data_IF_955853130892
#
_entry.id   IF_955853130892
#
_cell.length_a   1.000
_cell.length_b   1.000
_cell.length_c   1.000
_cell.angle_alpha   90.00
_cell.angle_beta   90.00
_cell.angle_gamma   90.00
#
_symmetry.space_group_name_H-M   'P 1'
#
loop_
_entity.id
_entity.type
_entity.pdbx_description
1 polymer ?
#
# COMPACT_ATOMS: atom_id res chain seq x y z
N UNK A 1 9.99 19.55 -29.35
CA UNK A 1 11.04 19.17 -29.11
C UNK A 1 10.53 17.29 -28.51
N UNK A 2 10.48 16.16 -29.07
CA UNK A 2 10.12 14.90 -28.63
C UNK A 2 10.97 15.20 -27.13
N UNK A 3 10.85 14.88 -25.89
CA UNK A 3 11.53 14.47 -24.70
C UNK A 3 12.29 13.48 -25.14
N UNK A 4 13.76 13.82 -23.96
CA UNK A 4 14.75 12.18 -23.96
C UNK A 4 14.25 10.80 -23.88
N UNK A 5 14.61 10.02 -24.61
CA UNK A 5 13.38 8.67 -23.88
C UNK A 5 14.19 8.10 -22.73
N UNK A 6 13.26 6.76 -22.17
CA UNK A 6 14.25 5.97 -21.06
C UNK A 6 13.53 4.88 -21.35
N UNK A 7 14.39 3.88 -20.88
CA UNK A 7 13.83 2.49 -20.60
C UNK A 7 14.44 2.01 -19.14
N UNK A 8 13.29 1.80 -18.18
CA UNK A 8 13.85 1.33 -16.96
C UNK A 8 13.55 -0.12 -17.26
N UNK A 9 14.81 -1.09 -16.48
CA UNK A 9 14.13 -2.31 -16.57
C UNK A 9 14.57 -2.91 -15.21
N UNK A 10 13.47 -2.78 -14.26
CA UNK A 10 13.78 -3.91 -13.12
C UNK A 10 13.45 -5.49 -12.98
N UNK A 11 14.90 -5.63 -12.12
CA UNK A 11 15.10 -6.59 -11.73
C UNK A 11 14.28 -7.27 -10.55
N UNK A 12 12.94 -8.71 -11.02
CA UNK A 12 12.37 -9.15 -10.18
C UNK A 12 12.19 -10.92 -10.16
N UNK A 13 13.57 -11.22 -10.50
CA UNK A 13 14.23 -12.48 -11.02
C UNK A 13 14.36 -13.76 -9.82
N UNK A 14 14.75 -12.49 -8.30
CA UNK A 14 15.09 -13.50 -7.17
C UNK A 14 14.43 -14.10 -6.72
N UNK A 15 14.66 -15.27 -6.36
CA UNK A 15 13.84 -16.27 -5.28
C UNK A 15 13.21 -15.53 -3.81
N UNK A 16 14.18 -15.15 -3.30
CA UNK A 16 14.04 -14.17 -1.94
C UNK A 16 13.60 -15.35 -0.71
N UNK A 17 14.70 -16.28 -0.94
CA UNK A 17 14.49 -17.69 -0.40
C UNK A 17 14.57 -17.38 1.27
N UNK A 18 15.47 -16.27 1.61
CA UNK A 18 15.80 -15.48 3.17
C UNK A 18 14.19 -14.94 3.67
N UNK A 19 13.31 -14.67 2.81
CA UNK A 19 11.85 -14.12 3.28
C UNK A 19 11.17 -15.05 3.61
N UNK A 20 11.68 -16.45 3.38
CA UNK A 20 10.81 -17.80 3.93
C UNK A 20 9.16 -17.46 3.88
N UNK A 21 8.88 -17.58 2.70
CA UNK A 21 7.72 -17.29 2.01
C UNK A 21 7.41 -17.94 1.09
N UNK A 22 6.21 -17.88 0.87
CA UNK A 22 5.43 -18.75 -0.24
C UNK A 22 5.02 -17.53 -1.50
N UNK A 23 5.11 -16.26 -0.97
CA UNK A 23 5.16 -14.73 -1.92
C UNK A 23 6.31 -14.73 -2.38
N UNK A 24 6.50 -14.20 -3.91
CA UNK A 24 7.29 -13.84 -4.02
C UNK A 24 8.41 -12.55 -3.57
N UNK A 25 9.39 -12.62 -3.73
CA UNK A 25 9.94 -11.30 -2.34
C UNK A 25 9.72 -9.91 -2.80
N UNK A 26 9.15 -10.05 -4.09
CA UNK A 26 8.96 -8.12 -4.85
C UNK A 26 7.52 -7.86 -4.38
N UNK A 27 6.72 -9.05 -4.10
CA UNK A 27 5.24 -8.71 -3.83
C UNK A 27 4.84 -8.56 -2.37
N UNK A 28 6.05 -8.40 -1.20
CA UNK A 28 5.43 -8.00 -0.15
C UNK A 28 5.56 -7.10 0.08
N UNK A 29 4.12 -6.49 1.03
CA UNK A 29 3.44 -5.02 1.06
C UNK A 29 4.28 -4.31 2.58
N UNK A 30 4.57 -3.08 1.85
CA UNK A 30 5.09 -1.85 2.76
C UNK A 30 4.00 -1.08 2.62
N UNK A 31 3.44 -0.21 3.26
CA UNK A 31 2.72 0.46 3.32
C UNK A 31 1.42 0.08 2.63
N UNK A 32 1.13 -1.25 2.53
CA UNK A 32 -0.06 -1.46 1.78
C UNK A 32 0.06 -1.46 0.45
N UNK A 33 1.19 -1.10 -0.32
CA UNK A 33 1.77 -1.60 -1.99
C UNK A 33 2.48 -2.77 -1.98
N UNK A 34 3.05 -3.41 -3.19
CA UNK A 34 4.15 -4.30 -3.23
C UNK A 34 5.54 -3.31 -3.14
N UNK A 35 6.43 -4.11 -2.59
CA UNK A 35 7.78 -3.33 -3.12
C UNK A 35 8.01 -3.38 -4.33
N UNK A 36 7.71 -4.11 -5.29
CA UNK A 36 7.80 -4.14 -6.89
C UNK A 36 6.99 -2.89 -7.39
N UNK A 37 5.99 -2.51 -7.19
CA UNK A 37 4.50 -1.40 -7.16
C UNK A 37 5.00 0.07 -6.50
N UNK A 38 6.22 -0.17 -5.69
CA UNK A 38 7.22 1.10 -4.96
C UNK A 38 7.74 1.73 -6.22
N UNK A 39 9.10 0.52 -6.61
CA UNK A 39 9.75 0.65 -7.88
C UNK A 39 9.11 1.52 -9.08
N UNK A 40 8.24 0.78 -9.44
CA UNK A 40 7.00 0.66 -10.66
C UNK A 40 6.66 2.21 -10.73
N UNK A 41 6.32 2.82 -9.61
CA UNK A 41 5.33 4.06 -8.96
C UNK A 41 6.51 5.20 -9.23
N UNK A 42 7.27 4.85 -8.53
CA UNK A 42 8.90 5.71 -8.60
C UNK A 42 9.51 6.20 -9.98
N UNK A 43 9.74 5.22 -10.53
CA UNK A 43 10.35 5.39 -11.97
C UNK A 43 9.49 6.31 -13.50
N UNK A 44 10.74 6.42 -14.44
CA UNK A 44 10.02 7.47 -15.07
C UNK A 44 8.67 7.80 -15.61
N UNK A 45 7.89 8.62 -15.69
CA UNK A 45 6.60 8.04 -16.21
C UNK A 45 6.23 9.44 -17.54
N UNK A 46 5.70 9.19 -18.64
CA UNK A 46 5.19 10.14 -19.75
C UNK A 46 5.64 8.48 -20.72
N UNK A 47 5.28 9.02 -21.97
CA UNK A 47 4.81 8.63 -23.58
C UNK A 47 6.34 8.44 -24.10
N UNK A 48 7.82 9.20 -23.65
CA UNK A 48 9.02 8.65 -23.84
C UNK A 48 9.77 7.85 -23.20
N UNK A 49 8.62 6.82 -21.92
CA UNK A 49 9.35 6.14 -20.86
C UNK A 49 8.86 5.09 -21.34
N UNK A 50 9.55 3.78 -21.21
CA UNK A 50 9.26 2.15 -21.13
C UNK A 50 9.68 1.56 -19.95
N UNK A 51 8.80 0.53 -19.57
CA UNK A 51 9.35 -0.34 -18.89
C UNK A 51 9.59 -1.84 -19.07
N UNK A 52 11.16 -2.40 -18.57
CA UNK A 52 10.67 -3.72 -18.83
C UNK A 52 10.82 -4.29 -17.18
N UNK A 53 9.62 -5.13 -17.19
CA UNK A 53 9.86 -6.16 -15.87
C UNK A 53 11.02 -7.89 -15.88
N UNK A 54 12.27 -7.96 -15.61
CA UNK A 54 12.35 -9.34 -15.62
C UNK A 54 12.31 -10.18 -14.43
N UNK A 55 11.80 -11.16 -14.91
CA UNK A 55 10.82 -12.11 -13.83
C UNK A 55 11.81 -12.91 -13.97
N UNK A 56 11.78 -14.51 -12.82
CA UNK A 56 11.90 -16.17 -12.89
C UNK A 56 10.88 -16.38 -13.35
N UNK A 57 11.10 -17.78 -14.07
CA UNK A 57 10.31 -18.52 -14.22
C UNK A 57 8.99 -18.47 -13.39
N UNK A 58 7.84 -18.82 -13.65
CA UNK A 58 6.66 -19.09 -13.07
C UNK A 58 6.26 -17.75 -12.10
N UNK A 59 6.67 -16.74 -12.59
CA UNK A 59 6.65 -15.58 -11.71
C UNK A 59 4.77 -14.75 -12.46
N UNK A 60 4.07 -15.85 -12.69
CA UNK A 60 2.92 -14.97 -13.18
C UNK A 60 2.24 -13.72 -12.44
N UNK A 61 2.16 -14.03 -10.87
CA UNK A 61 1.94 -13.02 -9.78
C UNK A 61 2.64 -11.64 -9.95
N UNK A 62 4.03 -11.68 -10.32
CA UNK A 62 4.64 -10.92 -10.23
C UNK A 62 4.64 -9.80 -11.81
N UNK A 63 4.55 -10.96 -12.53
CA UNK A 63 3.41 -9.99 -14.31
C UNK A 63 2.40 -9.74 -14.04
N UNK A 64 1.44 -10.09 -13.40
CA UNK A 64 -0.01 -9.72 -12.95
C UNK A 64 0.10 -8.54 -12.54
N UNK A 65 1.06 -7.95 -10.91
CA UNK A 65 1.02 -6.74 -10.31
C UNK A 65 2.03 -5.65 -11.33
N UNK A 66 2.95 -6.19 -11.87
CA UNK A 66 3.71 -5.13 -13.07
C UNK A 66 2.64 -4.24 -13.72
N UNK A 67 1.78 -5.44 -14.29
CA UNK A 67 0.79 -4.85 -15.42
C UNK A 67 -0.15 -3.87 -14.32
N UNK A 68 -0.65 -3.99 -13.49
CA UNK A 68 -1.70 -3.30 -12.12
C UNK A 68 -0.95 -2.18 -12.37
N UNK A 69 0.36 -1.58 -11.93
CA UNK A 69 0.56 -0.29 -11.42
C UNK A 69 1.36 0.31 -12.72
N UNK A 70 2.01 -0.65 -13.63
CA UNK A 70 2.27 -0.22 -15.35
C UNK A 70 1.79 -1.12 -16.22
N UNK A 71 0.61 -0.51 -16.56
CA UNK A 71 0.07 -1.46 -17.88
C UNK A 71 0.97 -1.32 -19.36
N UNK A 72 1.57 -0.34 -19.18
CA UNK A 72 2.77 -0.52 -20.51
C UNK A 72 4.11 -1.25 -20.08
N UNK A 73 4.06 -1.85 -18.92
CA UNK A 73 5.66 -2.99 -18.71
C UNK A 73 5.49 -4.34 -19.36
N UNK A 74 6.28 -3.96 -20.30
CA UNK A 74 7.07 -5.51 -21.03
C UNK A 74 7.53 -6.51 -20.01
N UNK A 75 7.37 -7.49 -19.79
CA UNK A 75 7.67 -8.86 -18.62
C UNK A 75 9.13 -10.02 -20.42
N UNK A 76 9.98 -9.84 -19.56
CA UNK A 76 10.84 -10.88 -19.83
C UNK A 76 11.55 -12.05 -19.04
N UNK A 77 11.17 -13.11 -19.09
CA UNK A 77 11.92 -14.15 -18.52
C UNK A 77 13.69 -14.54 -18.51
N UNK A 78 14.03 -14.56 -17.08
CA UNK A 78 15.32 -15.19 -16.66
C UNK A 78 15.52 -16.26 -16.53
N UNK A 79 15.80 -17.37 -17.60
CA UNK A 79 15.47 -18.79 -16.79
C UNK A 79 16.92 -19.48 -16.12
N UNK A 80 17.87 -18.68 -16.61
CA UNK A 80 19.11 -18.90 -15.88
C UNK A 80 19.93 -18.26 -15.14
N UNK A 81 19.95 -18.47 -14.15
CA UNK A 81 20.49 -17.09 -12.97
C UNK A 81 22.12 -17.26 -12.75
N UNK A 82 22.22 -16.40 -14.04
CA UNK A 82 24.05 -16.46 -14.37
C UNK A 82 24.65 -14.61 -13.79
N UNK A 83 23.86 -14.07 -13.03
CA UNK A 83 24.37 -12.57 -12.36
C UNK A 83 23.26 -11.82 -12.61
N UNK A 84 24.14 -10.58 -12.53
CA UNK A 84 22.79 -9.31 -12.86
C UNK A 84 22.96 -8.83 -13.80
N UNK A 85 24.29 -8.43 -14.85
CA UNK A 85 24.11 -8.52 -16.03
C UNK A 85 23.27 -9.26 -16.82
N UNK A 86 23.71 -10.41 -16.71
CA UNK A 86 22.48 -11.52 -17.30
C UNK A 86 21.19 -11.52 -17.41
N UNK A 87 20.85 -10.46 -16.29
CA UNK A 87 19.63 -10.25 -15.83
C UNK A 87 19.10 -9.01 -16.64
N UNK A 88 19.74 -8.70 -16.33
CA UNK A 88 19.58 -7.22 -17.56
C UNK A 88 19.43 -7.83 -19.36
N UNK A 89 20.38 -8.80 -19.71
CA UNK A 89 20.03 -9.16 -20.38
C UNK A 89 19.34 -10.35 -21.06
N UNK A 90 18.20 -10.63 -20.06
CA UNK A 90 16.77 -11.13 -20.37
C UNK A 90 15.86 -10.43 -21.09
N UNK A 91 16.03 -8.99 -20.99
CA UNK A 91 15.35 -8.04 -21.64
C UNK A 91 16.20 -7.20 -22.85
N UNK A 92 17.11 -7.92 -23.40
CA UNK A 92 17.54 -7.63 -24.58
C UNK A 92 17.18 -7.47 -25.92
N UNK A 93 15.66 -7.65 -25.85
CA UNK A 93 14.83 -7.14 -27.34
C UNK A 93 14.53 -5.46 -26.60
N UNK A 94 14.29 -5.20 -25.69
CA UNK A 94 13.88 -3.88 -25.27
C UNK A 94 14.84 -3.00 -25.59
N UNK A 95 16.68 -3.64 -24.80
CA UNK A 95 17.31 -3.00 -24.94
C UNK A 95 17.90 -2.26 -26.27
N UNK A 96 17.67 -3.93 -27.28
CA UNK A 96 17.66 -3.21 -28.62
C UNK A 96 16.82 -2.02 -29.49
N UNK A 97 15.80 -2.16 -28.96
CA UNK A 97 14.84 -0.87 -29.46
C UNK A 97 15.28 0.41 -29.37
N UNK A 98 16.49 0.20 -28.40
CA UNK A 98 17.30 1.41 -27.93
C UNK A 98 16.21 2.82 -27.33
N UNK A 99 16.99 3.77 -26.17
CA UNK A 99 16.29 4.55 -25.54
C UNK A 99 17.70 5.86 -25.43
N UNK A 100 17.43 6.81 -24.90
CA UNK A 100 18.44 7.73 -24.95
C UNK A 100 19.12 7.40 -23.51
N UNK A 101 18.22 7.30 -22.55
CA UNK A 101 18.44 6.72 -21.02
C UNK A 101 18.14 5.32 -20.81
N UNK A 102 19.05 4.20 -20.26
CA UNK A 102 18.91 3.06 -19.64
C UNK A 102 19.13 2.73 -18.31
N UNK A 103 17.72 2.28 -17.65
CA UNK A 103 18.25 3.21 -15.72
C UNK A 103 17.77 0.80 -15.68
N UNK A 104 19.11 0.77 -14.40
CA UNK A 104 18.57 -0.83 -14.30
C UNK A 104 18.21 -0.02 -12.81
N UNK A 105 17.27 -1.05 -12.27
CA UNK A 105 16.64 -1.03 -10.48
C UNK A 105 16.14 -2.17 -10.57
N UNK A 106 16.19 -2.62 -8.76
CA UNK A 106 16.01 -3.53 -8.12
C UNK A 106 14.74 -3.60 -7.62
N UNK A 107 13.56 -4.68 -7.96
CA UNK A 107 12.17 -4.74 -7.57
C UNK A 107 12.10 -4.78 -6.10
N UNK A 108 13.63 -4.78 -4.94
CA UNK A 108 13.24 -4.98 -3.49
C UNK A 108 13.51 -3.33 -2.82
N UNK A 109 13.81 -2.45 -3.98
CA UNK A 109 14.24 -1.33 -3.36
C UNK A 109 13.11 -0.21 -3.54
N UNK A 110 11.79 -0.54 -2.22
CA UNK A 110 10.57 0.41 -2.07
C UNK A 110 11.07 1.90 -1.89
N UNK A 111 12.45 1.79 -1.15
CA UNK A 111 12.42 3.74 -0.43
C UNK A 111 12.91 4.66 -1.95
N UNK A 112 12.88 4.03 -2.98
CA UNK A 112 13.63 5.07 -4.07
C UNK A 112 12.94 5.78 -4.28
N UNK A 113 12.96 7.32 -4.93
CA UNK A 113 12.81 8.25 -5.05
C UNK A 113 12.37 8.46 -6.71
N UNK A 114 11.51 9.01 -7.48
CA UNK A 114 11.45 9.62 -8.53
C UNK A 114 12.52 10.75 -8.81
N UNK A 115 13.05 11.38 -7.67
CA UNK A 115 13.74 12.66 -8.00
C UNK A 115 15.39 12.20 -8.07
N UNK A 116 15.45 10.53 -7.33
CA UNK A 116 16.68 10.14 -7.37
C UNK A 116 17.08 9.50 -9.03
N UNK A 117 15.91 8.91 -9.20
CA UNK A 117 15.93 8.34 -10.87
C UNK A 117 16.28 9.47 -11.70
N UNK A 118 15.63 10.55 -11.57
CA UNK A 118 16.10 12.07 -12.24
C UNK A 118 17.00 12.46 -12.24
N UNK A 119 17.77 12.47 -11.18
CA UNK A 119 19.56 12.89 -10.70
C UNK A 119 20.15 11.72 -11.57
N UNK A 120 19.95 10.53 -11.35
CA UNK A 120 20.88 9.49 -12.59
C UNK A 120 20.89 10.05 -14.17
N UNK A 121 19.11 10.54 -14.35
CA UNK A 121 19.16 10.76 -15.83
C UNK A 121 20.29 12.15 -16.21
N UNK A 122 19.84 12.81 -15.46
CA UNK A 122 20.90 14.25 -15.16
C UNK A 122 22.31 14.03 -15.62
N UNK A 123 22.77 13.45 -14.93
CA UNK A 123 24.16 13.19 -15.28
C UNK A 123 25.03 12.46 -16.57
N UNK A 124 23.85 11.41 -17.14
CA UNK A 124 23.51 10.99 -18.13
C UNK A 124 23.74 12.42 -19.83
N UNK A 125 22.64 13.43 -19.11
CA UNK A 125 22.53 14.44 -19.95
C UNK A 125 23.57 15.18 -19.97
N UNK A 126 24.77 15.60 -18.88
CA UNK A 126 25.98 16.02 -18.54
C UNK A 126 27.07 15.59 -19.55
N UNK A 127 27.02 13.80 -19.95
CA UNK A 127 28.06 13.60 -20.78
C UNK A 127 28.31 12.24 -19.97
N UNK A 128 27.92 11.93 -18.87
CA UNK A 128 28.32 10.33 -18.47
C UNK A 128 27.74 9.23 -19.04
N UNK A 129 28.43 8.34 -19.44
CA UNK A 129 28.03 7.00 -20.37
C UNK A 129 27.66 5.94 -19.28
N UNK A 130 28.17 6.07 -18.26
CA UNK A 130 27.47 5.57 -16.88
C UNK A 130 27.40 6.25 -15.29
N UNK A 131 26.04 5.97 -15.02
CA UNK A 131 26.09 7.24 -13.81
C UNK A 131 25.33 5.39 -12.81
N UNK A 132 26.48 5.53 -11.61
CA UNK A 132 25.73 4.28 -10.56
C UNK A 132 25.72 5.28 -9.45
N UNK A 133 24.76 5.02 -8.73
CA UNK A 133 23.66 5.27 -7.51
C UNK A 133 24.56 4.98 -6.03
N UNK A 134 25.31 5.74 -5.42
CA UNK A 134 26.08 5.49 -4.12
C UNK A 134 26.10 5.58 -3.11
N UNK A 135 25.90 5.64 -2.20
CA UNK A 135 25.45 5.46 -0.58
C UNK A 135 26.85 6.10 0.51
N UNK A 136 26.62 6.27 1.29
CA UNK A 136 27.69 6.66 2.74
C UNK A 136 26.87 5.48 3.74
N UNK A 137 27.71 4.07 3.95
CA UNK A 137 26.84 3.15 4.54
C UNK A 137 27.04 3.42 6.15
N UNK A 138 26.79 2.96 6.99
CA UNK A 138 27.37 3.31 8.45
C UNK A 138 27.80 1.72 8.64
N UNK A 139 27.00 0.72 8.22
CA UNK A 139 27.70 -0.26 8.15
C UNK A 139 28.22 -0.93 6.81
N UNK A 140 29.35 -0.73 5.87
CA UNK A 140 29.33 -1.23 4.27
C UNK A 140 29.72 -3.17 4.22
N UNK A 141 29.40 -3.69 5.77
CA UNK A 141 29.51 -5.12 5.38
C UNK A 141 28.34 -5.78 4.22
N UNK A 142 28.59 -6.74 3.10
CA UNK A 142 27.82 -7.11 2.37
C UNK A 142 27.54 -6.22 1.42
N UNK A 143 28.27 -5.12 1.14
CA UNK A 143 27.54 -4.04 -0.10
C UNK A 143 29.21 -4.37 -0.99
N UNK A 144 28.88 -4.13 -2.41
CA UNK A 144 29.97 -3.46 -3.35
C UNK A 144 30.46 -2.22 -2.58
N UNK A 145 31.91 -1.60 -2.87
CA UNK A 145 32.81 -0.72 -2.62
C UNK A 145 32.38 0.04 -3.77
N UNK A 146 32.54 1.34 -4.07
CA UNK A 146 32.50 2.12 -4.91
C UNK A 146 34.24 2.85 -4.90
N UNK A 147 34.66 2.69 -5.37
CA UNK A 147 36.46 3.27 -5.52
C UNK A 147 36.49 4.27 -6.24
N UNK A 148 36.94 5.47 -5.51
CA UNK A 148 36.71 6.59 -6.91
C UNK A 148 38.27 7.20 -6.30
N UNK A 149 38.96 7.71 -7.52
CA UNK A 149 40.38 8.36 -7.55
C UNK A 149 39.87 9.69 -8.20
N UNK A 150 40.81 10.37 -7.79
CA UNK A 150 40.47 11.73 -8.25
C UNK A 150 39.45 12.49 -8.59
N UNK A 151 37.98 12.05 -7.89
CA UNK A 151 36.51 12.20 -8.34
C UNK A 151 36.23 11.27 -9.37
N UNK A 152 36.51 10.63 -10.00
CA UNK A 152 36.05 9.44 -10.61
C UNK A 152 36.36 8.29 -10.00
N UNK A 153 34.79 7.54 -10.64
CA UNK A 153 34.77 5.93 -10.60
C UNK A 153 35.76 5.36 -11.17
N UNK A 154 36.59 4.38 -10.13
CA UNK A 154 37.73 3.54 -11.52
C UNK A 154 36.89 2.21 -11.55
N UNK A 155 36.18 1.74 -10.16
CA UNK A 155 35.83 0.31 -10.09
C UNK A 155 34.67 -0.14 -8.75
N UNK A 156 33.99 -0.89 -8.98
CA UNK A 156 33.03 -1.52 -8.19
C UNK A 156 33.51 -2.43 -7.38
N UNK A 157 33.84 -2.64 -6.57
CA UNK A 157 34.65 -4.08 -5.86
C UNK A 157 33.63 -5.16 -5.01
N UNK A 158 33.09 -6.06 -5.30
CA UNK A 158 32.22 -6.53 -4.51
C UNK A 158 32.62 -7.09 -3.58
N UNK A 159 31.88 -7.50 -2.13
CA UNK A 159 32.71 -7.89 -0.55
C UNK A 159 33.65 -8.95 -0.59
N UNK A 160 33.08 -10.19 -1.80
CA UNK A 160 33.82 -11.52 -1.62
C UNK A 160 35.34 -11.30 -2.23
N UNK A 161 35.47 -10.11 -2.91
CA UNK A 161 36.72 -9.95 -4.10
C UNK A 161 37.31 -8.98 -3.52
N UNK A 162 36.92 -8.06 -2.49
CA UNK A 162 37.25 -6.77 -1.89
C UNK A 162 38.49 -7.57 -0.93
N UNK A 163 40.28 -6.42 -1.21
CA UNK A 163 41.05 -6.52 -0.46
C UNK A 163 40.36 -5.64 1.17
N UNK A 164 41.61 -5.88 2.00
CA UNK A 164 40.86 -5.19 3.46
C UNK A 164 40.87 -4.01 3.80
N UNK A 165 41.89 -3.47 2.64
CA UNK A 165 41.79 -1.70 2.45
C UNK A 165 40.29 -1.81 1.87
N UNK A 166 39.98 -2.11 0.68
CA UNK A 166 38.69 -1.46 0.03
C UNK A 166 37.53 -2.39 0.88
N UNK A 167 37.17 -3.10 1.88
CA UNK A 167 36.51 -3.36 2.50
C UNK A 167 36.24 -2.04 4.04
N UNK A 168 37.14 -1.12 3.50
CA UNK A 168 37.45 0.03 4.88
C UNK A 168 36.31 1.18 3.93
N UNK A 169 36.70 1.24 2.94
CA UNK A 169 35.69 2.13 2.18
C UNK A 169 34.29 2.31 2.41
N UNK A 170 33.42 3.34 2.77
CA UNK A 170 32.06 3.14 3.24
C UNK A 170 30.86 3.65 2.14
N UNK A 171 31.92 4.26 1.01
CA UNK A 171 30.88 4.57 -0.21
C UNK A 171 30.49 2.98 -1.03
N UNK A 172 29.39 3.11 -0.86
CA UNK A 172 28.77 1.26 -1.18
C UNK A 172 27.90 1.85 -2.13
N UNK A 173 28.00 1.01 -3.51
CA UNK A 173 27.06 0.91 -4.26
C UNK A 173 25.84 -0.12 -3.99
N UNK A 174 24.82 0.82 -3.99
CA UNK A 174 23.29 0.75 -4.05
C UNK A 174 22.39 -0.43 -4.75
N UNK A 175 23.87 -0.78 -5.97
CA UNK A 175 22.55 -1.64 -7.50
C UNK A 175 21.99 -1.02 -8.72
N UNK A 176 21.77 0.05 -8.41
CA UNK A 176 21.10 1.23 -9.16
C UNK A 176 22.07 1.60 -9.95
N UNK A 177 21.78 1.72 -11.25
CA UNK A 177 22.69 2.15 -12.49
C UNK A 177 22.13 2.81 -13.69
N UNK A 178 22.55 3.57 -14.42
CA UNK A 178 21.68 4.77 -15.52
C UNK A 178 23.17 4.45 -16.56
N UNK A 179 22.65 4.14 -18.01
CA UNK A 179 23.43 4.30 -18.62
C UNK A 179 23.32 5.20 -20.13
N UNK A 180 24.11 5.48 -20.66
CA UNK A 180 23.63 6.08 -21.86
C UNK A 180 23.62 5.07 -22.72
N UNK A 181 21.97 5.22 -23.24
CA UNK A 181 21.35 3.83 -23.57
C UNK A 181 21.35 3.76 -24.98
N UNK A 182 22.35 4.96 -25.54
CA UNK A 182 22.88 4.55 -27.22
C UNK A 182 24.34 3.38 -26.98
N UNK A 183 25.15 3.03 -26.36
CA UNK A 183 25.99 2.58 -25.67
C UNK A 183 25.58 1.33 -24.69
N UNK A 184 24.37 1.64 -23.88
CA UNK A 184 24.20 0.00 -22.87
C UNK A 184 24.36 -1.14 -23.26
N UNK A 185 24.01 -1.45 -24.59
CA UNK A 185 23.75 -3.09 -24.52
C UNK A 185 25.15 -3.70 -24.85
N UNK A 186 25.85 -2.52 -26.07
CA UNK A 186 27.38 -2.61 -25.72
C UNK A 186 28.50 -3.24 -24.76
N UNK A 187 27.79 -2.74 -23.70
CA UNK A 187 28.69 -2.52 -22.42
C UNK A 187 28.39 -3.45 -21.71
N UNK A 188 27.19 -3.79 -21.55
CA UNK A 188 26.74 -4.79 -21.45
C UNK A 188 27.03 -6.18 -21.64
N UNK A 189 26.86 -6.46 -22.94
CA UNK A 189 27.59 -7.58 -23.95
C UNK A 189 28.87 -7.63 -23.44
N UNK A 190 29.81 -6.97 -23.04
CA UNK A 190 31.17 -7.20 -23.09
C UNK A 190 31.75 -7.55 -21.40
N UNK A 191 30.22 -7.67 -20.72
CA UNK A 191 30.61 -8.34 -19.13
C UNK A 191 30.67 -9.35 -18.95
N UNK A 192 32.37 -9.59 -18.50
CA UNK A 192 32.89 -11.17 -18.52
C UNK A 192 32.16 -11.79 -17.10
N UNK A 193 32.68 -13.13 -16.90
CA UNK A 193 32.05 -13.81 -15.40
C UNK A 193 33.41 -14.72 -14.96
N UNK A 194 34.73 -13.69 -14.89
CA UNK A 194 35.91 -13.75 -14.20
C UNK A 194 36.24 -13.37 -13.25
N UNK A 195 35.10 -13.66 -12.05
CA UNK A 195 35.25 -13.58 -11.04
C UNK A 195 34.52 -14.74 -9.79
N UNK A 196 34.89 -14.70 -8.59
CA UNK A 196 35.20 -15.42 -7.41
C UNK A 196 33.58 -16.99 -7.74
N UNK A 197 32.78 -16.04 -8.02
CA UNK A 197 31.59 -16.99 -8.24
C UNK A 197 30.79 -17.25 -9.51
N UNK A 198 31.93 -17.08 -10.58
CA UNK A 198 31.69 -17.12 -12.38
C UNK A 198 30.71 -16.27 -12.86
N UNK A 199 29.99 -15.31 -12.12
CA UNK A 199 28.79 -14.92 -12.34
C UNK A 199 28.86 -13.56 -13.47
N UNK A 200 28.07 -13.02 -14.38
CA UNK A 200 28.03 -11.75 -14.81
C UNK A 200 27.86 -10.23 -13.98
N UNK A 201 28.53 -9.85 -13.37
CA UNK A 201 28.30 -8.91 -12.72
C UNK A 201 28.18 -7.19 -12.82
N UNK A 202 26.80 -6.91 -13.19
CA UNK A 202 26.55 -5.39 -13.93
C UNK A 202 27.61 -4.49 -12.99
N UNK A 203 28.46 -4.43 -12.26
CA UNK A 203 29.10 -3.53 -11.37
C UNK A 203 30.68 -3.97 -12.07
N UNK A 204 30.77 -4.94 -12.72
CA UNK A 204 32.04 -4.97 -14.18
C UNK A 204 31.65 -4.15 -15.30
N UNK A 205 30.51 -3.93 -15.41
CA UNK A 205 30.28 -2.57 -16.40
C UNK A 205 31.27 -1.38 -16.12
N UNK A 206 31.93 -0.57 -14.83
CA UNK A 206 32.70 0.20 -14.79
C UNK A 206 34.01 0.02 -15.20
N UNK A 207 34.24 -1.54 -15.73
CA UNK A 207 35.57 -1.58 -15.91
C UNK A 207 35.73 -1.11 -17.19
N UNK A 208 34.73 -1.99 -18.16
CA UNK A 208 34.19 -1.72 -19.78
C UNK A 208 34.08 -0.05 -19.87
N UNK A 209 33.63 0.30 -19.21
CA UNK A 209 32.84 2.19 -19.40
C UNK A 209 34.54 2.52 -19.53
N UNK A 210 35.51 1.93 -18.62
CA UNK A 210 36.80 2.68 -18.50
C UNK A 210 37.60 2.67 -19.82
N UNK A 211 37.56 0.94 -20.13
CA UNK A 211 38.58 0.67 -20.75
C UNK A 211 38.02 0.98 -22.27
N UNK A 212 36.46 1.65 -22.47
CA UNK A 212 36.15 2.07 -23.92
C UNK A 212 36.55 4.25 -23.84
N UNK A 213 37.50 4.32 -22.81
CA UNK A 213 37.56 5.78 -22.56
C UNK A 213 36.89 6.53 -21.95
N UNK A 214 35.54 6.07 -21.13
CA UNK A 214 34.41 6.31 -21.35
C UNK A 214 34.35 6.82 -19.53
N UNK A 215 33.45 8.07 -19.03
CA UNK A 215 33.14 8.55 -18.07
C UNK A 215 31.98 7.53 -17.15
N UNK A 216 32.48 7.24 -16.16
CA UNK A 216 31.71 6.87 -15.11
C UNK A 216 31.51 7.54 -14.21
N UNK A 217 30.45 7.67 -13.09
CA UNK A 217 30.12 8.91 -12.56
C UNK A 217 29.30 8.23 -11.17
N UNK A 218 29.85 8.47 -10.24
CA UNK A 218 28.58 8.47 -8.64
C UNK A 218 27.59 9.52 -8.29
N UNK A 219 26.42 9.14 -8.36
CA UNK A 219 25.19 9.68 -7.94
C UNK A 219 25.24 9.46 -6.55
N UNK A 220 25.21 10.28 -5.34
CA UNK A 220 25.31 9.70 -3.84
C UNK A 220 23.35 9.95 -3.53
N UNK A 221 23.28 9.44 -2.72
CA UNK A 221 21.54 9.29 -1.81
C UNK A 221 22.03 8.57 -0.87
N UNK A 222 20.90 9.03 0.41
CA UNK A 222 20.90 8.43 1.52
C UNK A 222 20.80 7.01 1.67
N UNK A 223 21.31 6.43 2.75
CA UNK A 223 21.07 4.88 3.25
C UNK A 223 19.96 4.31 2.86
N UNK A 224 18.98 5.35 3.82
CA UNK A 224 17.46 5.04 3.87
C UNK A 224 16.85 4.68 2.21
N UNK A 225 17.44 5.33 1.13
CA UNK A 225 16.70 5.58 0.15
C UNK A 225 16.69 4.15 -0.37
N UNK A 226 18.58 3.50 -0.45
CA UNK A 226 18.61 2.64 -1.20
C UNK A 226 18.43 1.42 -0.04
N UNK A 227 17.93 0.97 0.83
CA UNK A 227 17.73 -0.08 1.75
C UNK A 227 16.86 -1.31 0.76
N UNK A 228 17.83 -2.32 0.30
CA UNK A 228 17.19 -3.57 -0.32
C UNK A 228 16.58 -4.32 0.66
N UNK A 229 15.11 -5.07 0.97
CA UNK A 229 14.58 -6.26 1.15
C UNK A 229 15.13 -7.40 1.05
N UNK A 230 15.44 -8.36 2.02
CA UNK A 230 16.12 -10.18 2.08
C UNK A 230 15.19 -10.68 3.03
N UNK A 231 15.14 -10.11 4.53
CA UNK A 231 14.10 -10.92 5.39
C UNK A 231 13.29 -10.32 5.73
N UNK A 232 12.50 -10.67 6.70
CA UNK A 232 11.15 -9.97 7.36
C UNK A 232 11.75 -9.18 8.17
N UNK A 233 12.71 -8.93 8.94
CA UNK A 233 13.80 -7.97 9.66
C UNK A 233 13.99 -6.73 8.92
N UNK A 234 14.59 -6.68 7.65
CA UNK A 234 14.41 -5.52 6.76
C UNK A 234 12.87 -5.10 6.49
N UNK A 235 12.21 -5.98 6.09
CA UNK A 235 10.77 -5.57 5.43
C UNK A 235 10.34 -4.66 6.64
N UNK A 236 10.64 -5.39 7.70
CA UNK A 236 9.80 -4.13 9.18
C UNK A 236 10.40 -2.59 9.03
N UNK A 237 11.66 -2.76 8.75
CA UNK A 237 12.51 -1.39 9.40
C UNK A 237 12.38 -0.82 8.23
N UNK A 238 12.29 -1.28 6.97
CA UNK A 238 11.39 -0.79 5.91
C UNK A 238 10.23 0.25 5.75
N UNK A 239 9.24 -0.24 6.81
CA UNK A 239 7.79 -0.21 6.58
C UNK A 239 7.96 0.78 7.78
N UNK A 240 8.94 1.41 8.57
CA UNK A 240 9.10 2.05 9.69
C UNK A 240 9.37 3.06 8.83
N UNK A 241 10.24 3.22 7.74
CA UNK A 241 11.31 4.16 7.35
C UNK A 241 9.87 4.56 6.04
N UNK A 242 9.23 4.00 5.46
CA UNK A 242 8.06 4.26 4.54
C UNK A 242 6.65 4.97 5.86
N UNK A 243 6.51 4.64 6.80
CA UNK A 243 5.66 5.19 7.73
C UNK A 243 5.87 6.53 8.05
N UNK A 244 7.12 6.97 8.18
CA UNK A 244 7.93 8.17 9.07
C UNK A 244 7.63 9.07 7.58
N UNK A 245 7.82 8.49 6.32
CA UNK A 245 7.84 9.23 5.80
C UNK A 245 6.22 9.95 4.79
N UNK A 246 5.27 9.02 4.96
CA UNK A 246 3.90 8.93 4.58
C UNK A 246 3.94 10.30 5.76
N UNK A 247 3.75 10.03 6.88
CA UNK A 247 3.42 10.87 8.02
C UNK A 247 4.05 12.19 7.93
N UNK A 248 5.56 12.71 7.84
CA UNK A 248 5.61 13.48 7.57
C UNK A 248 5.33 14.84 5.97
N UNK A 249 5.08 13.80 5.34
CA UNK A 249 4.29 14.24 4.06
C UNK A 249 2.71 14.42 4.43
N UNK A 250 1.74 14.52 5.51
CA UNK A 250 0.25 14.44 5.62
C UNK A 250 0.53 15.52 6.42
N UNK A 251 2.00 15.76 7.93
CA UNK A 251 1.52 17.32 8.32
C UNK A 251 1.94 18.40 7.17
N UNK A 252 3.03 18.10 6.56
CA UNK A 252 3.17 19.27 5.59
C UNK A 252 2.27 19.11 4.80
N UNK A 253 1.47 18.54 4.15
CA UNK A 253 -0.08 19.16 3.41
C UNK A 253 -1.15 19.32 4.28
N UNK A 254 -0.90 19.55 5.96
CA UNK A 254 -2.04 20.16 6.36
C UNK A 254 -2.72 19.60 7.43
N UNK A 255 -2.46 18.35 7.27
CA UNK A 255 -3.14 17.39 8.17
C UNK A 255 -2.46 17.24 9.83
N UNK A 256 -3.77 16.94 10.29
CA UNK A 256 -3.00 16.69 12.00
C UNK A 256 -3.38 15.35 12.29
N UNK A 257 -2.12 14.95 12.81
CA UNK A 257 -2.22 13.99 13.88
C UNK A 257 -1.73 14.37 14.98
N UNK A 258 -2.18 13.50 15.99
CA UNK A 258 -2.12 13.52 17.84
C UNK A 258 -0.84 13.44 17.88
N UNK A 259 -0.79 11.97 17.76
CA UNK A 259 0.47 11.26 17.69
C UNK A 259 0.62 10.26 17.02
N UNK A 260 1.75 11.05 15.84
CA UNK A 260 1.80 10.40 14.62
C UNK A 260 2.85 9.03 14.41
N UNK A 261 3.59 8.59 15.80
CA UNK A 261 3.87 7.83 16.11
C UNK A 261 2.86 6.27 15.65
N UNK A 262 1.84 6.46 16.02
CA UNK A 262 0.82 5.53 16.26
C UNK A 262 -0.17 5.47 14.73
N UNK A 263 -0.06 6.26 14.13
CA UNK A 263 -0.94 6.21 12.91
C UNK A 263 -0.16 5.37 11.77
N UNK A 264 -1.04 4.60 10.94
CA UNK A 264 -0.56 3.38 9.67
C UNK A 264 -1.12 4.32 8.67
N UNK A 265 -0.22 4.69 7.85
CA UNK A 265 -0.88 5.22 6.77
C UNK A 265 -0.56 4.03 5.32
N UNK A 266 -1.94 3.60 4.12
CA UNK A 266 -1.47 3.30 3.27
C UNK A 266 -0.33 4.39 2.29
N UNK A 267 0.27 4.04 1.24
CA UNK A 267 1.02 4.47 0.07
C UNK A 267 -0.07 5.48 -0.56
N UNK A 268 -0.88 4.81 -0.83
CA UNK A 268 -1.91 5.56 -1.56
C UNK A 268 -3.50 6.42 -1.29
N UNK A 269 -3.19 6.61 0.30
CA UNK A 269 -3.90 7.81 1.37
C UNK A 269 -3.86 9.08 0.42
N UNK A 270 -5.30 9.43 0.07
CA UNK A 270 -5.28 11.23 -0.28
C UNK A 270 -5.91 11.81 0.77
N UNK A 271 -5.50 13.06 1.15
CA UNK A 271 -5.79 14.11 2.77
C UNK A 271 -6.34 15.00 1.25
N UNK A 272 -8.20 15.55 2.35
CA UNK A 272 -8.17 17.51 1.97
C UNK A 272 -7.42 17.79 3.19
N UNK A 273 -7.47 19.15 2.90
CA UNK A 273 -7.09 20.36 4.02
C UNK A 273 -7.85 19.81 5.32
N UNK A 274 -7.61 20.63 6.64
CA UNK A 274 -8.01 20.57 7.71
C UNK A 274 -8.31 18.96 8.21
N UNK A 275 -7.61 18.00 7.81
CA UNK A 275 -7.78 16.62 8.38
C UNK A 275 -7.72 16.42 10.11
N UNK A 276 -8.13 15.79 10.60
CA UNK A 276 -7.66 15.49 12.02
C UNK A 276 -7.34 13.78 12.16
N UNK A 277 -6.48 13.50 12.41
CA UNK A 277 -6.39 11.98 12.84
C UNK A 277 -5.57 11.82 14.46
N UNK A 278 -6.39 11.26 15.29
CA UNK A 278 -6.36 10.77 16.25
C UNK A 278 -5.64 9.67 16.76
N UNK A 279 -5.10 8.91 18.08
CA UNK A 279 -4.00 8.03 17.70
C UNK A 279 -4.39 6.57 17.25
N UNK A 280 -3.56 5.72 17.31
CA UNK A 280 -3.77 4.22 16.75
C UNK A 280 -4.86 3.91 15.57
N UNK A 281 -4.81 4.91 14.46
CA UNK A 281 -6.05 4.58 13.54
C UNK A 281 -4.88 4.06 12.95
N UNK A 282 -5.50 2.84 11.89
CA UNK A 282 -4.89 2.27 10.69
C UNK A 282 -6.02 2.62 9.07
N UNK A 283 -4.91 3.28 8.44
CA UNK A 283 -5.78 3.57 7.42
C UNK A 283 -4.88 2.83 6.47
N UNK A 284 -5.69 1.61 5.52
CA UNK A 284 -5.38 0.60 4.41
C UNK A 284 -5.58 1.14 3.13
N UNK A 285 -4.73 0.89 2.11
CA UNK A 285 -5.18 1.29 0.81
C UNK A 285 -6.51 1.30 0.49
N UNK A 286 -6.37 2.72 -1.00
CA UNK A 286 -7.41 3.11 -1.19
C UNK A 286 -8.72 4.21 -0.68
N UNK A 287 -7.93 4.65 -0.08
CA UNK A 287 -8.76 5.47 1.39
C UNK A 287 -8.88 7.00 0.63
N UNK A 288 -9.47 7.55 0.53
CA UNK A 288 -9.23 8.97 0.52
C UNK A 288 -10.42 9.63 1.63
N UNK A 289 -9.94 11.01 2.20
CA UNK A 289 -10.25 11.60 3.09
C UNK A 289 -10.42 12.99 2.78
N UNK A 290 -11.80 13.76 2.49
CA UNK A 290 -12.04 15.27 2.20
C UNK A 290 -11.57 16.24 3.51
N UNK A 291 -11.85 17.12 3.23
CA UNK A 291 -11.68 18.55 3.85
C UNK A 291 -12.83 18.43 5.00
N UNK A 292 -11.57 18.49 6.78
CA UNK A 292 -12.22 19.00 7.83
C UNK A 292 -12.97 17.55 8.26
N UNK A 293 -12.36 16.71 8.11
CA UNK A 293 -12.82 14.93 8.14
C UNK A 293 -11.92 14.84 9.48
N UNK A 294 -12.95 14.32 10.55
CA UNK A 294 -12.01 13.73 11.89
C UNK A 294 -12.14 12.19 11.93
N UNK A 295 -10.91 11.54 12.04
CA UNK A 295 -10.72 10.01 12.24
C UNK A 295 -9.56 10.15 13.76
N UNK A 296 -11.62 9.69 14.35
CA UNK A 296 -11.01 9.42 15.93
C UNK A 296 -10.23 7.58 16.39
N UNK A 297 -10.08 7.79 17.44
CA UNK A 297 -8.73 6.37 17.74
C UNK A 297 -9.22 4.97 17.99
N UNK A 298 -8.87 4.12 17.62
CA UNK A 298 -9.17 2.93 17.08
C UNK A 298 -9.50 2.56 16.03
N UNK A 299 -10.00 3.02 14.77
CA UNK A 299 -10.49 3.09 13.76
C UNK A 299 -9.22 2.59 12.57
N UNK A 300 -10.11 1.74 11.75
CA UNK A 300 -9.24 1.05 10.82
C UNK A 300 -10.41 0.41 9.44
N UNK A 301 -9.78 1.44 8.37
CA UNK A 301 -10.35 1.97 7.01
C UNK A 301 -9.44 1.27 5.80
N UNK A 302 -10.26 0.87 5.13
CA UNK A 302 -9.54 0.33 3.69
C UNK A 302 -10.58 0.30 2.77
N UNK A 303 -10.25 0.78 1.14
CA UNK A 303 -11.09 1.32 0.15
C UNK A 303 -12.49 1.96 0.72
N UNK A 304 -12.58 3.35 0.78
CA UNK A 304 -12.90 3.84 1.39
C UNK A 304 -12.88 5.92 1.23
N UNK A 305 -14.04 6.21 0.98
CA UNK A 305 -14.15 7.66 0.78
C UNK A 305 -14.82 7.95 1.67
N UNK A 306 -14.15 9.05 2.48
CA UNK A 306 -14.58 9.84 3.70
C UNK A 306 -14.91 11.32 3.57
N UNK A 307 -16.13 11.58 3.19
CA UNK A 307 -16.81 13.33 2.97
C UNK A 307 -16.29 13.65 3.71
N UNK A 308 -16.46 15.30 3.65
CA UNK A 308 -16.43 16.31 4.17
C UNK A 308 -16.68 16.59 5.10
N UNK A 309 -16.25 16.99 5.92
CA UNK A 309 -16.65 17.40 7.61
C UNK A 309 -17.15 16.13 8.27
N UNK A 310 -17.20 14.86 7.70
CA UNK A 310 -17.26 13.76 8.35
C UNK A 310 -16.61 13.06 9.07
N UNK A 311 -17.17 12.27 10.69
CA UNK A 311 -16.65 11.93 11.37
C UNK A 311 -16.73 10.40 11.70
N UNK A 312 -15.57 10.15 11.73
CA UNK A 312 -15.28 8.05 11.88
C UNK A 312 -14.86 8.04 13.45
N UNK A 313 -15.51 7.22 13.83
CA UNK A 313 -15.04 6.37 14.90
C UNK A 313 -15.48 6.90 16.58
N UNK A 314 -14.79 6.84 17.70
CA UNK A 314 -13.49 5.85 17.58
C UNK A 314 -13.96 4.19 17.51
N UNK A 315 -13.21 3.30 17.47
CA UNK A 315 -13.28 1.78 17.31
C UNK A 315 -14.21 1.48 15.67
N UNK A 316 -14.31 2.43 15.10
CA UNK A 316 -15.24 2.44 13.60
C UNK A 316 -14.12 1.49 12.84
N UNK A 317 -15.32 1.02 11.63
CA UNK A 317 -13.88 -0.50 11.19
C UNK A 317 -14.90 0.01 9.30
N UNK A 318 -14.12 0.57 8.75
CA UNK A 318 -14.78 0.80 7.28
C UNK A 318 -14.14 -0.28 6.36
N UNK A 319 -15.08 -1.45 5.91
CA UNK A 319 -14.47 -1.94 4.71
C UNK A 319 -14.81 -1.22 3.50
N UNK A 320 -14.27 -2.19 2.29
CA UNK A 320 -14.28 -2.06 1.19
C UNK A 320 -15.71 -1.59 0.66
N UNK A 321 -15.44 -0.77 0.11
CA UNK A 321 -16.97 0.10 -1.25
C UNK A 321 -17.89 1.19 -0.25
N UNK A 322 -17.28 1.33 1.02
CA UNK A 322 -17.80 2.12 1.82
C UNK A 322 -17.64 3.43 1.47
N UNK A 323 -18.68 4.64 1.03
CA UNK A 323 -18.09 5.79 0.92
C UNK A 323 -19.22 6.55 1.94
N UNK A 324 -19.09 7.69 2.53
CA UNK A 324 -19.42 8.68 3.50
C UNK A 324 -19.68 10.22 3.00
N UNK A 325 -21.13 10.33 2.80
CA UNK A 325 -21.16 11.80 2.64
C UNK A 325 -21.04 12.88 2.68
N UNK A 326 -20.78 14.19 2.91
CA UNK A 326 -20.85 15.13 4.18
C UNK A 326 -21.20 14.88 5.09
N UNK A 327 -20.21 15.14 6.63
CA UNK A 327 -21.09 15.35 7.68
C UNK A 327 -21.35 14.29 8.18
N UNK A 328 -21.18 13.38 7.34
CA UNK A 328 -21.61 11.83 7.86
C UNK A 328 -21.15 11.53 8.93
N UNK A 329 -22.00 10.65 10.67
CA UNK A 329 -21.18 10.00 11.68
C UNK A 329 -21.08 8.88 11.08
N UNK A 330 -20.17 8.36 11.57
CA UNK A 330 -20.06 6.80 11.73
C UNK A 330 -19.16 6.62 13.21
N UNK A 331 -20.05 5.95 14.52
CA UNK A 331 -19.53 6.43 15.87
C UNK A 331 -18.99 4.89 16.25
N UNK A 332 -18.65 4.67 17.58
CA UNK A 332 -18.16 3.31 17.85
C UNK A 332 -18.85 2.01 17.65
N UNK A 333 -17.92 1.09 17.53
CA UNK A 333 -18.25 -0.08 17.58
C UNK A 333 -19.50 -0.01 15.87
N UNK A 334 -19.14 0.50 15.72
CA UNK A 334 -20.06 0.41 13.85
C UNK A 334 -18.98 -0.02 12.64
N UNK A 335 -19.34 -1.25 11.80
CA UNK A 335 -18.96 -1.78 11.00
C UNK A 335 -19.54 -1.41 9.66
N UNK A 336 -19.11 -0.75 8.00
CA UNK A 336 -19.74 -0.92 7.39
C UNK A 336 -18.89 -1.43 6.21
N UNK A 337 -19.75 -1.94 5.24
CA UNK A 337 -19.17 -2.54 4.08
C UNK A 337 -20.01 -2.78 2.97
N UNK A 338 -19.42 -2.02 1.42
CA UNK A 338 -19.99 -2.19 0.47
C UNK A 338 -21.30 -0.65 0.63
N UNK A 339 -21.31 0.03 1.67
CA UNK A 339 -22.01 0.92 1.62
C UNK A 339 -22.05 2.13 1.63
N UNK A 340 -23.27 2.97 0.61
CA UNK A 340 -23.02 4.76 0.86
C UNK A 340 -23.88 5.23 1.62
N UNK A 341 -23.26 6.23 2.35
CA UNK A 341 -24.44 6.97 3.28
C UNK A 341 -23.96 8.01 3.27
N UNK A 342 -25.54 8.96 2.57
CA UNK A 342 -25.50 9.80 2.20
C UNK A 342 -25.33 11.31 2.96
N UNK A 343 -25.14 12.42 2.52
CA UNK A 343 -25.04 13.52 3.27
C UNK A 343 -25.97 13.47 4.96
N UNK A 344 -24.59 13.70 6.06
CA UNK A 344 -25.75 13.93 7.65
C UNK A 344 -26.01 13.06 7.97
N UNK A 345 -25.71 11.77 7.48
CA UNK A 345 -26.75 10.28 8.20
C UNK A 345 -25.89 9.91 9.19
N UNK A 346 -26.22 9.52 10.10
CA UNK A 346 -25.93 9.34 11.69
C UNK A 346 -26.52 7.84 11.37
N UNK A 347 -24.96 7.22 12.06
CA UNK A 347 -24.79 5.89 12.66
C UNK A 347 -24.00 5.46 13.71
N UNK A 348 -24.23 5.46 15.12
CA UNK A 348 -23.42 6.40 15.94
C UNK A 348 -22.69 5.06 17.06
N UNK A 349 -23.89 3.71 17.02
CA UNK A 349 -23.52 2.72 18.02
C UNK A 349 -23.62 1.24 17.98
N UNK A 350 -22.84 0.74 17.70
CA UNK A 350 -22.68 -1.00 17.78
C UNK A 350 -24.14 -0.99 16.66
N UNK A 351 -23.29 -0.86 15.48
CA UNK A 351 -24.20 -1.36 14.41
C UNK A 351 -23.68 -1.53 13.46
N UNK A 352 -24.18 -3.04 11.88
CA UNK A 352 -23.12 -3.26 11.37
C UNK A 352 -24.21 -2.37 9.88
N UNK A 353 -23.86 -2.01 9.23
CA UNK A 353 -24.09 -1.47 7.54
C UNK A 353 -23.32 -2.10 6.59
N UNK A 354 -24.30 -2.89 6.20
CA UNK A 354 -23.11 -3.93 4.41
C UNK A 354 -24.41 -3.68 3.41
N UNK A 355 -23.86 -3.61 2.29
CA UNK A 355 -24.49 -3.61 1.22
C UNK A 355 -25.90 -3.00 1.22
N UNK A 356 -25.56 -1.56 1.11
CA UNK A 356 -26.81 -0.59 1.65
C UNK A 356 -26.36 0.83 0.92
N UNK A 357 -27.75 1.10 1.38
CA UNK A 357 -27.88 2.76 0.88
C UNK A 357 -28.73 3.73 1.95
N UNK A 358 -27.83 4.57 2.11
CA UNK A 358 -28.46 5.52 3.26
C UNK A 358 -28.76 6.85 2.69
N UNK A 359 -29.95 7.15 2.33
CA UNK A 359 -30.48 8.57 2.25
C UNK A 359 -29.71 9.85 3.42
N UNK A 360 -30.06 10.71 2.82
CA UNK A 360 -29.41 12.18 3.31
C UNK A 360 -30.02 12.49 4.68
N UNK A 361 -29.50 12.73 6.04
CA UNK A 361 -30.04 13.01 7.24
C UNK A 361 -30.74 12.07 7.77
N UNK A 362 -30.55 10.10 7.46
CA UNK A 362 -30.81 9.40 7.91
C UNK A 362 -30.37 9.18 9.43
N UNK A 363 -31.21 8.42 10.60
CA UNK A 363 -30.19 8.49 11.19
C UNK A 363 -30.48 6.56 11.80
N UNK A 364 -29.71 5.97 12.19
CA UNK A 364 -29.63 4.61 12.27
C UNK A 364 -29.62 4.03 13.84
N UNK A 365 -30.64 3.96 14.70
CA UNK A 365 -30.48 3.65 15.81
C UNK A 365 -28.82 2.38 16.84
N UNK A 366 -28.96 2.61 17.60
CA UNK A 366 -27.67 1.92 18.19
C UNK A 366 -28.26 0.08 18.19
N UNK A 367 -27.34 -0.53 18.11
CA UNK A 367 -27.55 -2.28 17.53
C UNK A 367 -28.25 -2.40 16.60
N UNK A 368 -28.64 -1.30 15.29
CA UNK A 368 -30.09 -2.04 13.91
C UNK A 368 -28.64 -2.83 12.95
N UNK A 369 -28.72 -3.82 12.37
CA UNK A 369 -28.08 -4.74 11.69
C UNK A 369 -29.02 -4.81 10.30
N UNK A 370 -28.28 -4.07 9.03
CA UNK A 370 -28.41 -4.77 7.78
C UNK A 370 -28.22 -6.17 7.75
N UNK A 371 -29.72 -6.73 7.63
CA UNK A 371 -29.46 -8.65 7.42
C UNK A 371 -29.33 -8.95 5.67
N UNK A 372 -28.08 -8.65 4.95
CA UNK A 372 -27.29 -8.49 3.75
C UNK A 372 -27.13 -9.97 3.51
N UNK A 373 -27.18 -11.23 3.68
CA UNK A 373 -26.65 -12.44 3.65
C UNK A 373 -28.05 -13.45 3.80
N UNK A 374 -28.28 -14.51 2.98
CA UNK A 374 -29.45 -14.84 3.91
C UNK A 374 -28.95 -16.90 3.64
N UNK A 375 -27.62 -16.90 3.17
CA UNK A 375 -26.83 -17.95 3.50
C UNK A 375 -26.31 -18.58 2.35
N UNK A 376 -26.85 -17.97 1.04
CA UNK A 376 -26.57 -18.24 0.10
C UNK A 376 -26.04 -16.68 -0.92
N UNK A 377 -27.01 -15.85 -0.82
CA UNK A 377 -26.61 -14.51 -1.77
C UNK A 377 -26.88 -13.59 -0.85
N UNK A 378 -25.89 -12.39 -1.18
CA UNK A 378 -26.14 -10.60 -0.61
C UNK A 378 -27.53 -10.01 -1.25
N UNK A 379 -27.60 -9.15 -0.59
CA UNK A 379 -29.08 -8.73 -1.13
C UNK A 379 -28.59 -7.07 -0.70
N UNK A 380 -29.24 -5.79 -0.98
CA UNK A 380 -29.46 -4.92 -0.51
C UNK A 380 -30.22 -4.09 0.02
N UNK A 381 -30.08 -3.25 1.31
CA UNK A 381 -31.05 -2.73 2.35
C UNK A 381 -30.71 -0.90 1.32
N UNK A 382 -32.39 -0.24 1.28
CA UNK A 382 -32.33 1.22 0.59
C UNK A 382 -33.10 1.52 2.13
N UNK A 383 -32.42 2.67 2.33
CA UNK A 383 -32.75 3.44 3.70
C UNK A 383 -33.30 5.03 2.83
N UNK A 384 -34.26 5.41 2.68
CA UNK A 384 -34.58 6.96 2.39
C UNK A 384 -34.44 7.64 3.40
N UNK A 385 -33.98 9.06 2.34
CA UNK A 385 -32.95 10.16 3.26
C UNK A 385 -34.82 10.81 4.32
N UNK A 386 -34.24 11.19 5.74
CA UNK A 386 -34.53 11.58 7.15
C UNK A 386 -35.36 10.17 7.71
N UNK A 387 -35.08 9.35 6.91
CA UNK A 387 -35.35 7.84 8.19
C UNK A 387 -35.08 7.77 9.43
N UNK A 388 -35.99 7.53 9.57
CA UNK A 388 -35.27 6.91 11.43
C UNK A 388 -35.74 5.57 12.38
N UNK A 389 -34.52 4.63 12.15
CA UNK A 389 -34.14 3.47 12.45
C UNK A 389 -34.34 3.58 13.49
N UNK A 390 -34.96 2.64 14.50
CA UNK A 390 -35.35 2.53 16.18
C UNK A 390 -33.88 1.66 16.38
N UNK A 391 -33.23 1.89 18.25
CA UNK A 391 -32.31 0.52 18.61
C UNK A 391 -32.65 -0.78 18.27
N UNK A 392 -31.73 -1.27 17.72
CA UNK A 392 -32.10 -2.77 17.50
C UNK A 392 -32.84 -3.30 16.77
N UNK A 393 -33.16 -2.78 15.37
CA UNK A 393 -34.22 -3.27 14.51
C UNK A 393 -32.51 -4.27 14.02
N UNK A 394 -33.24 -4.87 13.00
CA UNK A 394 -33.19 -6.02 11.93
C UNK A 394 -34.03 -5.69 10.61
N UNK A 395 -33.06 -5.30 9.61
CA UNK A 395 -33.58 -4.72 8.22
C UNK A 395 -33.31 -6.33 7.22
N UNK A 396 -34.00 -6.92 6.99
CA UNK A 396 -33.94 -8.42 6.55
C UNK A 396 -34.05 -7.96 4.81
N UNK A 397 -32.89 -7.88 4.33
CA UNK A 397 -32.49 -7.32 2.80
C UNK A 397 -33.04 -8.67 1.86
N UNK A 398 -34.02 -8.39 0.68
CA UNK A 398 -33.69 -6.89 0.59
C UNK A 398 -34.83 -6.43 1.16
N UNK A 399 -34.56 -5.10 1.55
CA UNK A 399 -35.91 -4.04 1.99
C UNK A 399 -35.83 -2.89 1.63
N UNK A 400 -36.93 -1.98 1.38
CA UNK A 400 -36.90 -0.81 1.07
C UNK A 400 -37.27 0.63 2.58
N UNK A 401 -36.76 0.91 2.53
CA UNK A 401 -37.14 2.19 4.11
C UNK A 401 -37.40 3.14 3.13
N UNK A 402 -39.11 3.65 3.34
CA UNK A 402 -39.33 4.75 2.95
C UNK A 402 -38.71 6.00 3.12
N UNK A 403 -39.21 7.40 2.60
CA UNK A 403 -38.25 8.74 3.12
C UNK A 403 -38.82 9.08 4.11
N UNK A 404 -38.08 9.97 5.14
CA UNK A 404 -39.11 10.12 6.23
C UNK A 404 -39.65 9.15 7.14
N UNK A 405 -39.71 8.00 6.62
CA UNK A 405 -40.41 6.59 7.35
C UNK A 405 -39.53 6.63 8.95
N UNK A 406 -40.47 5.78 9.76
CA UNK A 406 -39.87 5.60 11.11
C UNK A 406 -40.04 4.36 11.44
N UNK A 407 -39.18 3.83 11.58
CA UNK A 407 -39.06 2.38 12.42
C UNK A 407 -38.87 1.81 13.79
N UNK A 408 -39.66 1.76 14.70
CA UNK A 408 -40.05 1.03 16.19
C UNK A 408 -38.70 0.42 16.40
N UNK A 409 -38.00 0.73 18.05
CA UNK A 409 -37.40 -0.06 18.31
C UNK A 409 -37.23 -1.01 18.54
N UNK A 410 -36.48 -2.52 18.17
CA UNK A 410 -36.92 -3.84 18.26
C UNK A 410 -37.44 -4.48 17.41
N UNK A 411 -37.71 -4.13 15.67
CA UNK A 411 -38.31 -4.26 14.98
C UNK A 411 -37.55 -4.98 14.41
N UNK A 412 -38.46 -6.55 13.69
CA UNK A 412 -37.61 -7.16 12.12
C UNK A 412 -38.26 -6.71 11.22
N UNK A 413 -37.37 -6.29 10.40
CA UNK A 413 -38.56 -5.57 9.36
C UNK A 413 -38.40 -6.50 7.95
N UNK A 414 -39.11 -6.92 7.55
CA UNK A 414 -38.95 -7.77 6.32
C UNK A 414 -39.79 -7.60 5.25
N UNK A 415 -40.32 -6.44 4.66
CA UNK A 415 -41.10 -5.83 3.74
C UNK A 415 -40.57 -4.32 3.42
N UNK A 416 -40.65 -3.93 2.76
CA UNK A 416 -41.05 -2.69 2.36
C UNK A 416 -41.76 -1.64 3.14
N UNK A 417 -41.18 -0.65 3.71
CA UNK A 417 -41.82 0.51 4.80
C UNK A 417 -42.17 1.35 3.64
N UNK A 418 -43.34 2.08 3.10
CA UNK A 418 -43.44 3.46 2.59
C UNK A 418 -42.57 4.72 2.86
N UNK A 419 -42.87 5.45 2.39
CA UNK A 419 -42.54 7.27 2.65
C UNK A 419 -43.49 7.06 3.58
N UNK A 420 -42.90 8.25 5.02
CA UNK A 420 -43.63 8.80 6.23
C UNK A 420 -44.24 7.79 7.02
N UNK A 421 -44.24 6.51 6.53
CA UNK A 421 -45.09 5.13 7.43
C UNK A 421 -44.29 4.85 8.67
N UNK A 422 -44.93 4.71 9.38
CA UNK A 422 -44.51 3.80 10.71
C UNK A 422 -44.72 2.68 10.90
N UNK A 423 -43.57 2.17 11.06
CA UNK A 423 -43.21 0.70 10.92
C UNK A 423 -43.03 0.06 12.45
N UNK A 424 -43.62 -0.98 12.94
CA UNK A 424 -43.66 -1.71 14.24
C UNK A 424 -43.48 -3.50 14.02
N UNK A 425 -42.58 -4.20 14.24
CA UNK A 425 -42.79 -5.52 14.50
C UNK A 425 -42.05 -6.08 15.66
N UNK A 426 -43.29 -6.10 16.70
CA UNK A 426 -42.68 -6.63 18.26
C UNK A 426 -43.64 -7.13 18.78
N UNK A 427 -43.22 -7.93 19.71
CA UNK A 427 -44.57 -8.61 20.69
C UNK A 427 -45.17 -7.19 21.72
N UNK A 428 -46.26 -7.11 21.75
CA UNK A 428 -47.13 -6.22 23.03
C UNK A 428 -46.27 -6.93 24.44
N UNK A 429 -45.83 -5.72 25.01
CA UNK A 429 -45.07 -5.62 26.44
C UNK A 429 -46.53 -6.51 27.32
N UNK A 430 -46.20 -7.62 28.14
CA UNK A 430 -47.04 -7.83 29.25
C UNK A 430 -46.17 -7.62 30.96
N UNK A 431 -46.48 -6.88 32.17
CA UNK A 431 -46.17 -6.33 32.55
C UNK A 431 -47.06 -7.59 34.01
N UNK A 432 -45.94 -8.32 34.94
CA UNK A 432 -46.48 -9.69 35.42
C UNK A 432 -46.26 -8.91 36.89
N UNK A 433 -47.60 -8.32 37.91
CA UNK A 433 -46.80 -7.87 38.61
C UNK A 433 -46.44 -8.88 39.81
N UNK A 434 -45.51 -8.65 40.52
CA UNK A 434 -44.93 -9.61 41.62
C UNK A 434 -44.09 -10.74 41.23
N UNK A 435 -44.26 -11.18 39.53
CA UNK A 435 -43.33 -11.80 38.80
C UNK A 435 -42.03 -11.94 38.99
N UNK A 436 -41.15 -11.11 39.16
CA UNK A 436 -39.96 -11.36 39.54
C UNK A 436 -39.61 -11.44 40.93
N UNK A 437 -40.29 -11.31 41.69
CA UNK A 437 -39.80 -11.84 43.23
C UNK A 437 -40.04 -13.15 43.02
N UNK A 438 -41.41 -13.81 42.24
CA UNK A 438 -41.91 -15.30 42.39
C UNK A 438 -40.62 -16.16 41.29
N UNK A 439 -40.11 -15.70 40.53
CA UNK A 439 -38.81 -15.90 40.12
C UNK A 439 -37.83 -16.24 40.49
N UNK A 440 -37.21 -15.63 41.90
CA UNK A 440 -36.18 -15.48 42.38
C UNK A 440 -36.63 -16.15 43.67
N UNK A 441 -37.38 -16.39 44.10
CA UNK A 441 -38.32 -17.66 44.97
C UNK A 441 -38.06 -18.79 44.65
N UNK A 442 -38.69 -19.17 43.40
CA UNK A 442 -38.30 -20.34 42.88
C UNK A 442 -37.04 -20.80 42.77
N UNK A 443 -36.02 -19.82 41.87
CA UNK A 443 -34.35 -20.11 41.66
C UNK A 443 -33.96 -20.37 43.26
N UNK A 444 -34.01 -19.39 44.13
CA UNK A 444 -33.28 -19.76 45.47
C UNK A 444 -33.81 -21.22 46.09
N UNK A 445 -35.07 -21.31 46.16
CA UNK A 445 -35.16 -22.94 46.21
C UNK A 445 -34.98 -23.91 45.66
N UNK A 446 -34.73 -23.65 43.89
CA UNK A 446 -34.16 -24.65 43.64
C UNK A 446 -32.49 -24.89 44.07
N UNK A 447 -31.83 -23.70 44.44
CA UNK A 447 -30.32 -23.83 44.43
C UNK A 447 -30.32 -24.53 46.08
N UNK A 448 -31.26 -23.99 47.14
CA UNK A 448 -31.11 -24.90 48.08
C UNK A 448 -31.80 -26.71 48.09
N UNK A 449 -32.57 -26.88 47.08
CA UNK A 449 -32.29 -28.26 47.03
C UNK A 449 -31.39 -29.03 46.12
N UNK A 450 -30.45 -28.41 45.60
CA UNK A 450 -29.08 -29.10 44.76
C UNK A 450 -28.28 -28.73 45.56
N UNK A 451 -28.35 -28.31 46.66
CA UNK A 451 -27.27 -27.98 47.89
C UNK A 451 -27.05 -28.88 48.76
N UNK A 452 -27.79 -29.96 49.06
CA UNK A 452 -27.33 -31.45 49.56
C UNK A 452 -27.63 -32.55 48.87
#
# INVERSE_FOLDING_TARGET
MSGRTSLTVVLAAGEGTRMRSSLPKVLHPVAGQSLLAHVLSASPKGEATSIAVVVGPDHKLVIDEAVRYRPDAESFVQHDRKGTAHAVLAARDALARGADDLIIAFGDTPLISPATFERLRAALRQGAALAVLGFEAADPAGYGRLLVENGHLIAIREQADASAAERAVTLCNAGIMAFDGRRALSIIEKIGNANSKGEYYLTDAVAVVRDLGLEAVVIKTSEDEVRGINTKAQLAEVEQVMQMRLRAAALEAGVTLIAPETVYLAADTTFGKDVMIEPFVVIGPGVSIADGAVIHSFSHIVQASIGKNASVGPYARLRPGTSLGEGAKIGNFVETKAATLDAGVKVNHLSYVGDAHVGANANIGAGTITCNYDGFSKHKTEIGAGAFIGTNSSLVAPVKIGKGAYVGSGSVITRDVPDDAMAVERSAQTNREGGAKRYREIKTRNKASKGN
#
